data_IF_906124701131
#
_entry.id   IF_906124701131
#
_cell.length_a   1.000
_cell.length_b   1.000
_cell.length_c   1.000
_cell.angle_alpha   90.00
_cell.angle_beta   90.00
_cell.angle_gamma   90.00
#
_symmetry.space_group_name_H-M   'P 1'
#
loop_
_entity.id
_entity.type
_entity.pdbx_description
1 polymer ?
#
# COMPACT_ATOMS: atom_id res chain seq x y z
N UNK A 1 52.62 19.90 -6.41
CA UNK A 1 51.51 20.25 -7.43
C UNK A 1 51.03 19.08 -7.96
N UNK A 2 51.08 17.42 -7.97
CA UNK A 2 50.39 16.32 -8.14
C UNK A 2 49.87 16.29 -6.92
N UNK A 3 50.06 15.87 -5.63
CA UNK A 3 49.54 15.75 -4.29
C UNK A 3 47.75 16.25 -4.03
N UNK A 4 48.14 17.72 -4.46
CA UNK A 4 46.95 18.65 -4.10
C UNK A 4 46.19 18.32 -5.05
N UNK A 5 46.31 17.98 -6.39
CA UNK A 5 45.23 17.46 -7.18
C UNK A 5 44.10 16.16 -7.22
N UNK A 6 45.02 15.16 -6.25
CA UNK A 6 44.78 13.64 -6.37
C UNK A 6 44.06 14.28 -4.64
N UNK A 7 44.12 15.09 -4.44
CA UNK A 7 43.28 15.38 -2.45
C UNK A 7 42.00 16.14 -3.47
N UNK A 8 41.89 16.99 -4.13
CA UNK A 8 41.10 17.71 -4.87
C UNK A 8 39.59 16.81 -5.65
N UNK A 9 40.31 15.86 -6.47
CA UNK A 9 39.27 14.73 -6.93
C UNK A 9 38.98 13.83 -6.30
N UNK A 10 39.81 13.61 -4.97
CA UNK A 10 39.00 12.54 -3.58
C UNK A 10 37.71 13.09 -2.87
N UNK A 11 38.03 14.29 -2.99
CA UNK A 11 37.13 15.05 -2.28
C UNK A 11 35.52 15.47 -3.07
N UNK A 12 36.35 15.79 -4.29
CA UNK A 12 35.39 15.67 -5.17
C UNK A 12 34.12 14.43 -5.63
N UNK A 13 35.08 12.96 -5.89
CA UNK A 13 33.98 11.96 -5.93
C UNK A 13 33.07 11.90 -4.89
N UNK A 14 33.91 12.24 -3.53
CA UNK A 14 33.22 11.71 -2.55
C UNK A 14 31.79 12.80 -2.23
N UNK A 15 32.10 14.03 -2.83
CA UNK A 15 30.90 14.72 -2.80
C UNK A 15 29.83 14.09 -3.98
N UNK A 16 30.20 13.51 -4.90
CA UNK A 16 29.51 13.65 -6.06
C UNK A 16 28.47 12.28 -5.22
N UNK A 17 29.06 11.14 -4.61
CA UNK A 17 28.61 9.77 -3.74
C UNK A 17 27.52 10.14 -3.25
N UNK A 18 27.66 11.45 -2.75
CA UNK A 18 26.70 12.04 -1.29
C UNK A 18 25.13 12.34 -1.92
N UNK A 19 25.05 13.48 -3.13
CA UNK A 19 24.20 13.50 -3.84
C UNK A 19 23.33 12.88 -4.50
N UNK A 20 23.90 11.18 -4.92
CA UNK A 20 22.85 11.05 -5.78
C UNK A 20 22.01 9.76 -4.87
N UNK A 21 21.45 10.06 -3.51
CA UNK A 21 20.47 9.56 -3.01
C UNK A 21 19.46 10.12 -3.35
N UNK A 22 18.53 9.66 -4.45
CA UNK A 22 16.89 10.19 -4.21
C UNK A 22 16.30 10.16 -3.20
N UNK A 23 15.78 11.07 -3.03
CA UNK A 23 14.62 11.31 -2.01
C UNK A 23 13.30 9.94 -2.22
N UNK A 24 13.26 9.19 -1.35
CA UNK A 24 12.52 7.69 -1.78
C UNK A 24 11.19 8.24 -1.09
N UNK A 25 10.44 8.63 -2.28
CA UNK A 25 9.15 9.27 -1.99
C UNK A 25 8.17 8.06 -1.47
N UNK A 26 8.02 7.65 -0.18
CA UNK A 26 7.25 6.48 0.02
C UNK A 26 6.18 6.80 -0.23
N UNK A 27 4.67 5.90 -0.82
CA UNK A 27 3.19 6.40 -0.46
C UNK A 27 2.94 6.87 0.43
N UNK A 28 1.58 7.51 0.39
CA UNK A 28 1.27 8.15 1.80
C UNK A 28 0.18 6.93 2.49
N UNK A 29 -0.47 5.49 1.83
CA UNK A 29 -1.23 4.64 1.85
C UNK A 29 -0.16 3.59 2.91
N UNK A 30 -0.97 2.58 3.87
CA UNK A 30 -0.31 1.51 4.15
C UNK A 30 -0.05 0.37 3.34
N UNK A 31 -1.89 -0.01 2.39
CA UNK A 31 -1.47 -0.77 1.07
C UNK A 31 -0.48 -0.70 0.30
N UNK A 32 -0.50 0.72 -0.12
CA UNK A 32 0.94 0.73 -1.13
C UNK A 32 1.95 0.50 -0.14
N UNK A 33 2.45 1.28 1.08
CA UNK A 33 4.13 0.83 1.44
C UNK A 33 4.10 -0.89 1.92
N UNK A 34 2.89 -1.44 2.22
CA UNK A 34 2.44 -3.14 2.02
C UNK A 34 2.54 -3.85 0.66
N UNK A 35 2.64 -3.39 -0.73
CA UNK A 35 2.31 -4.09 -1.31
C UNK A 35 3.18 -4.82 -1.87
N UNK A 36 4.78 -4.20 -2.30
CA UNK A 36 5.99 -5.25 -1.74
C UNK A 36 6.87 -5.32 -0.89
N UNK A 37 7.77 -6.68 -0.89
CA UNK A 37 8.91 -6.34 0.30
C UNK A 37 9.90 -5.55 0.42
N UNK A 38 10.32 -4.43 -1.20
CA UNK A 38 11.07 -3.54 -1.50
C UNK A 38 10.51 -2.84 -1.02
N UNK A 39 9.56 -2.16 -1.17
CA UNK A 39 8.99 -1.05 -1.20
C UNK A 39 8.73 -0.68 0.31
N UNK A 40 8.20 -2.12 1.33
CA UNK A 40 8.07 -1.86 2.79
C UNK A 40 9.70 -2.04 3.54
N UNK A 41 10.88 -2.31 3.09
CA UNK A 41 12.18 -2.33 3.39
C UNK A 41 12.87 -0.76 3.04
N UNK A 42 12.46 -0.42 1.75
CA UNK A 42 12.99 0.77 1.50
C UNK A 42 12.08 2.41 2.50
N UNK A 43 10.87 1.93 2.74
CA UNK A 43 9.88 2.50 3.72
C UNK A 43 10.45 2.58 4.82
N UNK A 44 11.06 1.32 5.59
CA UNK A 44 11.34 0.73 7.36
C UNK A 44 9.96 0.14 7.84
N UNK A 45 9.40 -0.23 6.94
CA UNK A 45 7.77 -0.79 7.55
C UNK A 45 7.63 -2.15 7.36
N UNK A 46 8.85 -2.72 6.98
CA UNK A 46 8.89 -4.37 6.98
C UNK A 46 8.16 -5.10 7.88
N UNK A 47 8.46 -4.74 8.97
CA UNK A 47 7.99 -5.31 10.44
C UNK A 47 6.69 -5.08 10.28
N UNK A 48 6.19 -3.87 10.31
CA UNK A 48 4.38 -3.59 10.25
C UNK A 48 3.88 -4.52 9.32
N UNK A 49 4.51 -4.80 8.17
CA UNK A 49 4.00 -5.21 7.12
C UNK A 49 3.41 -6.74 7.12
N UNK A 50 4.64 -7.05 7.71
CA UNK A 50 5.07 -8.83 7.86
C UNK A 50 4.00 -8.91 9.43
N UNK A 51 3.54 -8.01 10.16
CA UNK A 51 2.99 -8.55 11.17
C UNK A 51 1.31 -8.41 11.25
N UNK A 52 1.05 -7.67 10.19
CA UNK A 52 -0.34 -6.75 10.13
C UNK A 52 -1.23 -7.12 8.71
N UNK A 53 -0.29 -7.31 8.04
CA UNK A 53 -1.03 -6.89 6.42
C UNK A 53 -0.34 -8.34 5.81
N UNK A 54 0.64 -8.66 5.91
CA UNK A 54 0.90 -10.10 5.01
C UNK A 54 0.51 -11.19 6.36
N UNK A 55 0.67 -10.96 7.42
CA UNK A 55 0.22 -12.42 8.17
C UNK A 55 -1.55 -12.56 7.96
N UNK A 56 -2.22 -11.21 7.41
CA UNK A 56 -3.77 -11.53 7.44
C UNK A 56 -4.00 -11.75 5.93
N UNK A 57 -2.84 -11.26 5.09
CA UNK A 57 -3.20 -11.60 3.57
C UNK A 57 -3.48 -12.89 3.49
N UNK A 58 -2.75 -13.63 4.17
CA UNK A 58 -2.78 -15.34 3.90
C UNK A 58 -4.02 -16.02 3.53
N UNK A 59 -4.77 -15.13 3.98
CA UNK A 59 -6.88 -15.28 3.74
C UNK A 59 -7.00 -13.69 3.54
N UNK A 60 -7.13 -13.26 2.01
CA UNK A 60 -7.75 -12.21 1.77
C UNK A 60 -9.52 -12.75 1.70
N UNK A 61 -10.14 -12.88 2.83
CA UNK A 61 -10.92 -13.16 2.99
C UNK A 61 -11.99 -11.66 2.81
N UNK A 62 -11.97 -11.37 1.55
CA UNK A 62 -13.31 -10.93 0.79
C UNK A 62 -14.54 -11.19 1.93
N UNK A 63 -14.97 -10.21 2.56
CA UNK A 63 -16.57 -10.34 3.15
C UNK A 63 -17.42 -11.30 2.03
N UNK A 64 -17.49 -12.08 1.99
CA UNK A 64 -18.96 -13.26 1.37
C UNK A 64 -20.22 -13.46 2.26
N UNK A 65 -21.26 -12.50 1.71
CA UNK A 65 -22.56 -12.77 1.71
C UNK A 65 -22.98 -12.60 0.32
N UNK A 66 -23.91 -13.59 1.28
CA UNK A 66 -25.69 -14.02 0.55
C UNK A 66 -26.76 -13.38 1.01
N UNK A 67 -28.03 -13.09 -0.08
CA UNK A 67 -29.01 -12.11 0.60
C UNK A 67 -30.13 -12.79 -0.21
N UNK A 68 -31.02 -13.50 0.98
CA UNK A 68 -31.91 -14.40 0.70
C UNK A 68 -33.24 -13.11 0.80
N UNK A 69 -34.01 -13.54 -0.88
CA UNK A 69 -34.81 -12.10 -1.14
C UNK A 69 -36.26 -12.78 -1.90
N UNK A 70 -37.44 -12.01 -2.13
CA UNK A 70 -38.42 -12.30 -2.62
C UNK A 70 -38.58 -11.08 -3.93
N UNK A 71 -38.64 -11.96 -5.02
CA UNK A 71 -39.04 -10.60 -5.94
C UNK A 71 -39.94 -10.09 -5.81
N UNK A 72 -41.43 -10.29 -5.15
CA UNK A 72 -42.03 -9.73 -4.94
C UNK A 72 -42.41 -8.57 -3.57
N UNK A 73 -41.18 -9.10 -2.70
CA UNK A 73 -41.39 -7.97 -1.73
C UNK A 73 -41.43 -6.99 -1.64
N UNK A 74 -41.67 -5.78 -1.02
CA UNK A 74 -41.71 -4.56 -0.81
C UNK A 74 -40.53 -4.19 -0.43
N UNK A 75 -40.39 -4.35 1.20
CA UNK A 75 -39.11 -4.06 1.84
C UNK A 75 -37.91 -4.61 1.49
N UNK A 76 -38.10 -5.89 0.82
CA UNK A 76 -36.94 -6.61 0.01
C UNK A 76 -35.72 -6.11 -1.10
N UNK A 77 -37.20 -5.55 -1.94
CA UNK A 77 -36.89 -4.45 -2.97
C UNK A 77 -35.70 -3.32 -2.37
N UNK A 78 -36.82 -2.69 -1.71
CA UNK A 78 -36.13 -1.07 -1.06
C UNK A 78 -35.02 -1.20 -0.66
N UNK A 79 -34.96 -2.78 0.75
CA UNK A 79 -33.33 -2.75 1.72
C UNK A 79 -32.22 -3.06 0.31
N UNK A 80 -32.55 -3.70 -0.52
CA UNK A 80 -31.47 -3.97 -1.64
C UNK A 80 -31.25 -3.29 -2.25
N UNK A 81 -31.61 -2.03 -2.97
CA UNK A 81 -31.54 -0.80 -3.28
C UNK A 81 -31.08 0.19 -2.52
N UNK A 82 -31.55 0.46 -1.58
CA UNK A 82 -31.56 1.74 -0.64
C UNK A 82 -30.20 1.70 0.51
N UNK A 83 -29.65 0.44 0.71
CA UNK A 83 -29.14 0.11 1.63
C UNK A 83 -28.08 -1.08 0.86
N UNK A 84 -28.09 -2.36 0.54
CA UNK A 84 -27.29 -3.23 0.28
C UNK A 84 -26.61 -2.87 -0.96
N UNK A 85 -27.19 -2.13 -2.16
CA UNK A 85 -26.38 -1.83 -3.02
C UNK A 85 -25.41 -0.78 -3.24
N UNK A 86 -25.93 0.30 -2.23
CA UNK A 86 -24.99 1.41 -1.85
C UNK A 86 -23.88 1.25 -1.36
N UNK A 87 -24.15 0.22 -0.04
CA UNK A 87 -22.97 -0.58 0.94
C UNK A 87 -22.05 -1.19 -0.11
N UNK A 88 -22.16 -2.16 -0.71
CA UNK A 88 -21.52 -2.88 -1.81
C UNK A 88 -20.99 -2.19 -2.79
N UNK A 89 -21.80 -0.65 -3.32
CA UNK A 89 -20.76 -0.06 -4.05
C UNK A 89 -19.42 0.96 -3.62
N UNK A 90 -19.64 0.85 -2.06
CA UNK A 90 -18.72 2.03 -0.87
C UNK A 90 -17.67 1.21 -0.65
N UNK A 91 -17.77 -0.18 -0.64
CA UNK A 91 -16.95 -1.48 -0.20
C UNK A 91 -16.77 -2.59 -1.09
N UNK A 92 -16.39 -2.25 -2.94
CA UNK A 92 -16.52 -2.98 -3.43
C UNK A 92 -15.21 -3.82 -3.31
N UNK A 93 -14.21 -3.46 -2.84
CA UNK A 93 -12.57 -4.06 -2.94
C UNK A 93 -12.34 -5.03 -1.56
N UNK A 94 -13.09 -5.00 -0.86
CA UNK A 94 -13.25 -5.76 0.32
C UNK A 94 -14.34 -6.93 0.39
N UNK A 95 -15.18 -7.13 -0.66
CA UNK A 95 -15.89 -7.53 -0.87
C UNK A 95 -16.02 -8.85 -1.87
#
# INVERSE_FOLDING_TARGET
>A
MYVVFILIVSIYNVFILSTTALPIKCPSSSTEWCRTKEIAAICGVTKQCTSFVWKTTADNDRVNFTIYYESLCADCRQFTITQVWLAYQAVIDIV
#
